data_IF_980858381618
#
_entry.id   IF_980858381618
#
_cell.length_a   1.000
_cell.length_b   1.000
_cell.length_c   1.000
_cell.angle_alpha   90.00
_cell.angle_beta   90.00
_cell.angle_gamma   90.00
#
_symmetry.space_group_name_H-M   'P 1'
#
loop_
_entity.id
_entity.type
_entity.pdbx_description
1 polymer ?
#
# COMPACT_ATOMS: atom_id res chain seq x y z
N UNK A 1 8.37 -15.80 -16.98
CA UNK A 1 7.86 -14.92 -15.64
C UNK A 1 6.69 -15.31 -15.46
N UNK A 2 6.13 -15.64 -14.71
CA UNK A 2 4.92 -15.64 -14.29
C UNK A 2 4.15 -14.25 -13.94
N UNK A 3 2.98 -14.20 -14.80
CA UNK A 3 2.21 -12.68 -14.79
C UNK A 3 1.42 -12.71 -13.23
N UNK A 4 1.79 -11.58 -12.60
CA UNK A 4 0.45 -11.55 -10.99
C UNK A 4 -0.20 -10.97 -11.17
N UNK A 5 -1.53 -10.91 -10.08
CA UNK A 5 -2.08 -9.51 -9.59
C UNK A 5 -1.79 -9.52 -8.93
N UNK A 6 -1.20 -8.03 -8.51
CA UNK A 6 -0.96 -7.26 -7.32
C UNK A 6 -1.66 -6.13 -6.72
N UNK A 7 -1.78 -6.13 -5.28
CA UNK A 7 -2.58 -5.19 -4.53
C UNK A 7 -1.68 -4.69 -3.22
N UNK A 8 -1.18 -3.46 -3.58
CA UNK A 8 -0.69 -2.50 -2.63
C UNK A 8 -1.12 -1.64 -2.24
N UNK A 9 -0.79 -1.81 -1.02
CA UNK A 9 -1.40 -0.82 0.46
C UNK A 9 -1.10 0.83 -0.18
N UNK A 10 -1.61 1.69 0.82
CA UNK A 10 -1.02 3.10 0.46
C UNK A 10 0.26 3.31 1.63
N UNK A 11 -0.83 3.68 2.78
CA UNK A 11 -0.13 3.98 4.14
C UNK A 11 0.55 3.08 4.68
N UNK A 12 1.96 3.44 4.82
CA UNK A 12 2.90 2.49 5.62
C UNK A 12 3.49 1.67 4.62
N UNK A 13 3.51 2.05 3.66
CA UNK A 13 3.76 0.88 2.02
C UNK A 13 4.71 1.41 0.49
N UNK A 14 3.99 2.92 0.55
CA UNK A 14 4.15 3.58 -0.34
C UNK A 14 4.41 5.15 -0.17
N UNK A 15 3.27 5.20 0.60
CA UNK A 15 3.34 6.70 1.24
C UNK A 15 3.51 6.89 2.91
N UNK A 16 4.39 7.81 3.46
CA UNK A 16 5.11 7.88 4.46
C UNK A 16 3.77 8.12 5.93
N UNK A 17 3.02 7.30 6.37
CA UNK A 17 2.27 8.20 7.44
C UNK A 17 2.75 7.97 8.26
N UNK A 18 3.92 7.06 8.64
CA UNK A 18 4.41 6.95 10.12
C UNK A 18 5.23 8.36 10.42
N UNK A 19 6.00 9.25 9.56
CA UNK A 19 6.35 10.19 9.83
C UNK A 19 5.59 11.14 9.78
N UNK A 20 4.36 11.08 9.03
CA UNK A 20 3.40 12.45 8.95
C UNK A 20 2.58 11.96 10.44
N UNK A 21 1.93 11.20 11.03
CA UNK A 21 1.97 11.18 12.78
C UNK A 21 2.51 12.14 13.64
N UNK A 22 4.19 11.51 13.44
CA UNK A 22 5.05 12.25 14.42
C UNK A 22 5.13 13.63 14.49
N UNK A 23 4.26 14.01 12.92
CA UNK A 23 4.70 16.04 12.91
C UNK A 23 3.81 16.51 12.83
N UNK A 24 2.35 15.93 13.55
CA UNK A 24 1.07 16.18 13.96
C UNK A 24 1.30 17.04 15.76
N UNK A 25 -0.06 17.73 16.09
CA UNK A 25 0.41 17.60 17.44
C UNK A 25 0.51 16.84 18.28
N UNK A 26 0.97 16.85 19.55
CA UNK A 26 1.11 15.85 20.31
C UNK A 26 -0.25 14.87 20.83
N UNK A 27 -1.03 16.37 21.03
CA UNK A 27 -2.40 15.76 21.64
C UNK A 27 -3.21 14.70 20.43
N UNK A 28 -3.15 14.99 19.42
CA UNK A 28 -3.46 14.28 18.45
C UNK A 28 -3.12 13.21 17.73
N UNK A 29 -1.78 12.76 18.17
CA UNK A 29 -1.11 11.35 17.36
C UNK A 29 -1.62 10.16 17.64
N UNK A 30 -2.78 10.15 19.26
CA UNK A 30 -3.67 8.99 19.14
C UNK A 30 -4.50 9.09 18.44
N UNK A 31 -4.91 9.81 17.23
CA UNK A 31 -6.02 9.43 16.41
C UNK A 31 -5.21 10.39 14.71
N UNK A 32 -4.56 9.67 14.35
CA UNK A 32 -3.80 10.34 13.14
C UNK A 32 -4.60 10.18 12.08
N UNK A 33 -5.77 9.62 12.12
CA UNK A 33 -6.65 9.21 10.67
C UNK A 33 -7.39 10.22 10.57
N UNK A 34 -7.78 11.04 11.98
CA UNK A 34 -8.73 12.15 11.47
C UNK A 34 -7.76 13.56 11.19
N UNK A 35 -6.43 13.96 11.62
CA UNK A 35 -5.64 14.78 11.69
C UNK A 35 -4.05 14.69 10.62
N UNK A 36 -3.99 14.16 10.60
CA UNK A 36 -2.79 13.94 9.74
C UNK A 36 -3.24 14.29 7.91
N UNK A 37 -2.37 15.20 7.43
CA UNK A 37 -2.43 15.66 5.71
C UNK A 37 -2.40 14.35 4.51
N UNK A 38 -2.91 13.71 4.28
CA UNK A 38 -2.95 12.80 3.43
C UNK A 38 -2.47 13.59 1.79
N UNK A 39 -2.63 14.49 1.66
CA UNK A 39 -2.32 15.05 0.36
C UNK A 39 -1.02 14.99 0.46
N UNK A 40 -0.15 15.63 0.97
CA UNK A 40 1.40 15.75 1.34
C UNK A 40 2.09 14.94 1.36
N UNK A 41 2.09 13.46 2.04
CA UNK A 41 2.49 12.12 2.43
C UNK A 41 3.60 12.44 1.63
N UNK A 42 5.17 12.28 2.60
CA UNK A 42 6.25 11.82 1.53
C UNK A 42 6.06 10.50 0.97
N UNK A 43 6.93 10.12 -0.09
CA UNK A 43 7.15 8.91 -0.01
C UNK A 43 8.19 7.58 0.36
N UNK A 44 7.35 6.56 0.34
CA UNK A 44 8.61 5.56 1.28
C UNK A 44 9.39 5.17 0.78
N UNK A 45 10.79 5.63 0.56
CA UNK A 45 12.00 4.99 0.32
C UNK A 45 12.61 3.80 -0.08
N UNK A 46 12.44 3.40 -1.85
CA UNK A 46 12.40 2.36 -2.74
C UNK A 46 10.90 2.05 -3.20
N UNK A 47 9.93 2.58 -2.88
CA UNK A 47 8.96 2.43 -3.17
C UNK A 47 8.42 2.76 -5.07
N UNK A 48 9.26 4.07 -5.26
CA UNK A 48 9.16 4.01 -6.79
C UNK A 48 9.29 2.99 -7.53
N UNK A 49 10.84 2.93 -7.32
CA UNK A 49 11.53 2.04 -8.51
C UNK A 49 11.03 0.45 -8.11
N UNK A 50 10.44 0.04 -6.82
CA UNK A 50 9.86 -1.02 -6.77
C UNK A 50 8.66 -0.96 -7.44
N UNK A 51 7.27 -0.15 -7.11
CA UNK A 51 5.87 -0.24 -7.53
C UNK A 51 6.49 0.03 -9.10
N UNK A 52 7.29 0.58 -10.13
CA UNK A 52 7.56 1.01 -11.08
C UNK A 52 7.78 -0.48 -12.07
N UNK A 53 8.87 -1.65 -11.09
CA UNK A 53 8.93 -2.57 -11.37
C UNK A 53 7.94 -3.49 -11.27
N UNK A 54 6.96 -3.42 -10.40
CA UNK A 54 5.89 -4.77 -10.40
C UNK A 54 5.17 -4.09 -11.85
N UNK A 55 5.12 -2.71 -12.04
CA UNK A 55 3.46 -2.50 -12.98
C UNK A 55 4.19 -2.50 -14.20
N UNK A 56 5.46 -2.40 -14.59
CA UNK A 56 6.01 -3.19 -15.81
C UNK A 56 5.52 -4.52 -16.08
N UNK A 57 6.01 -5.64 -14.98
CA UNK A 57 5.75 -6.71 -15.25
C UNK A 57 4.60 -7.45 -14.85
N UNK A 58 3.78 -6.66 -14.29
CA UNK A 58 2.35 -7.75 -13.63
C UNK A 58 1.25 -6.45 -13.14
N UNK A 59 0.31 -6.86 -13.18
CA UNK A 59 -0.92 -6.47 -13.20
C UNK A 59 -0.78 -5.52 -11.91
N UNK A 60 -0.46 -4.46 -11.38
CA UNK A 60 -1.08 -3.50 -10.42
C UNK A 60 -1.94 -2.75 -10.38
N UNK A 61 -2.26 -2.82 -8.98
CA UNK A 61 -3.53 -2.12 -8.55
C UNK A 61 -3.38 -1.23 -6.80
N UNK A 62 -3.73 -0.46 -6.86
CA UNK A 62 -3.28 0.23 -5.14
C UNK A 62 -4.51 0.18 -4.48
N UNK A 63 -4.55 -0.31 -3.72
CA UNK A 63 -5.40 -0.75 -2.43
C UNK A 63 -5.58 -0.37 -1.13
N UNK A 64 -6.25 0.80 -0.79
CA UNK A 64 -5.97 2.00 0.13
C UNK A 64 -7.93 2.19 0.67
N UNK A 65 -7.48 2.16 2.39
CA UNK A 65 -8.68 2.06 3.30
C UNK A 65 -8.85 3.74 3.71
N UNK A 66 -9.28 4.68 3.43
CA UNK A 66 -9.42 6.19 3.35
C UNK A 66 -10.44 5.93 5.58
N UNK A 67 -9.77 7.02 5.79
CA UNK A 67 -11.02 7.30 6.86
C UNK A 67 -12.20 7.50 6.34
N UNK A 68 -13.70 6.83 7.09
CA UNK A 68 -14.63 6.62 6.72
C UNK A 68 -14.95 8.52 6.99
N UNK A 69 -15.24 8.78 8.16
CA UNK A 69 -15.39 10.29 8.60
C UNK A 69 -14.69 11.19 7.87
N UNK A 70 -13.77 10.85 6.72
CA UNK A 70 -13.18 12.33 6.67
C UNK A 70 -13.32 12.37 4.91
N UNK A 71 -14.25 12.61 4.46
CA UNK A 71 -14.66 12.51 2.93
C UNK A 71 -13.71 13.01 1.93
N UNK A 72 -13.17 14.20 2.42
CA UNK A 72 -11.89 14.91 1.37
C UNK A 72 -10.37 13.79 1.40
N UNK A 73 -10.45 13.30 2.42
CA UNK A 73 -9.16 11.86 2.39
C UNK A 73 -9.12 11.14 1.14
N UNK A 74 -10.67 10.40 0.80
CA UNK A 74 -10.86 10.27 -0.54
C UNK A 74 -10.34 10.45 -1.72
N UNK A 75 -10.61 11.97 -1.88
CA UNK A 75 -10.09 12.35 -3.05
C UNK A 75 -8.66 12.86 -2.84
N UNK A 76 -8.16 13.11 -1.87
CA UNK A 76 -6.56 13.29 -1.49
C UNK A 76 -5.49 12.21 -1.88
N UNK A 77 -6.21 10.76 -1.45
CA UNK A 77 -5.73 9.40 -2.00
C UNK A 77 -5.20 9.11 -3.56
N UNK A 78 -6.75 9.78 -4.04
CA UNK A 78 -6.18 10.15 -5.61
C UNK A 78 -5.16 10.86 -5.84
N UNK A 79 -5.52 12.10 -5.59
CA UNK A 79 -4.61 12.99 -6.00
C UNK A 79 -3.49 12.81 -5.82
N UNK A 80 -2.66 12.47 -4.30
CA UNK A 80 -1.78 11.59 -3.90
C UNK A 80 -0.91 10.58 -5.13
N UNK A 81 -1.69 9.75 -5.53
CA UNK A 81 -1.33 8.80 -6.50
C UNK A 81 -0.99 9.12 -7.74
N UNK A 82 -1.99 10.24 -8.44
CA UNK A 82 -1.88 11.21 -9.66
C UNK A 82 0.06 11.79 -9.54
N UNK A 83 0.23 12.04 -8.59
CA UNK A 83 1.43 13.11 -8.20
C UNK A 83 2.89 11.93 -8.71
N UNK A 84 2.53 11.20 -7.91
CA UNK A 84 3.91 10.09 -7.43
C UNK A 84 4.22 9.30 -8.18
N UNK A 85 2.83 9.01 -9.24
CA UNK A 85 2.16 7.32 -9.78
C UNK A 85 1.37 7.40 -11.32
N UNK A 86 1.83 8.51 -11.71
CA UNK A 86 1.30 8.76 -12.85
C UNK A 86 0.77 7.83 -13.87
N UNK A 87 1.55 6.64 -13.96
CA UNK A 87 1.39 5.47 -14.79
C UNK A 87 0.34 4.41 -14.48
N UNK A 88 -0.27 4.54 -12.78
CA UNK A 88 -1.26 3.86 -12.04
C UNK A 88 -2.44 4.87 -12.44
N UNK A 89 -2.85 5.47 -13.28
CA UNK A 89 -4.17 5.93 -13.69
C UNK A 89 -5.48 4.68 -13.92
N UNK A 90 -6.40 5.03 -13.50
CA UNK A 90 -7.55 4.24 -12.75
C UNK A 90 -7.08 2.68 -12.28
N UNK A 91 -5.81 2.95 -11.29
CA UNK A 91 -5.77 1.69 -10.62
C UNK A 91 -5.65 1.91 -9.22
N UNK A 92 -6.61 2.91 -9.10
CA UNK A 92 -6.67 2.76 -7.41
C UNK A 92 -7.91 2.22 -6.76
N UNK A 93 -8.26 1.64 -5.86
CA UNK A 93 -9.51 0.66 -5.03
C UNK A 93 -8.91 1.55 -4.10
N UNK A 94 -10.47 1.94 -3.70
CA UNK A 94 -10.69 2.22 -2.32
C UNK A 94 -11.30 1.48 -1.40
N UNK A 95 -11.11 0.72 0.10
CA UNK A 95 -11.72 -0.22 0.40
C UNK A 95 -11.74 -0.35 1.55
N UNK A 96 -12.58 -0.58 2.50
CA UNK A 96 -12.53 -0.93 3.82
C UNK A 96 -12.35 -2.44 4.09
N UNK A 97 -12.58 -3.86 2.92
CA UNK A 97 -12.53 -4.88 3.20
C UNK A 97 -11.70 -5.44 1.74
N UNK A 98 -10.10 -5.17 2.10
CA UNK A 98 -9.53 -6.21 1.54
C UNK A 98 -9.44 -7.67 1.15
N UNK A 99 -10.04 -8.37 1.65
CA UNK A 99 -10.53 -9.72 2.08
C UNK A 99 -11.28 -10.12 0.68
N UNK A 100 -12.15 -8.90 0.00
CA UNK A 100 -12.90 -8.92 -1.28
C UNK A 100 -11.81 -8.87 -2.26
N UNK A 101 -10.92 -8.45 -2.54
CA UNK A 101 -9.96 -7.68 -3.55
C UNK A 101 -9.52 -9.33 -3.88
N UNK A 102 -9.24 -10.34 -5.28
CA UNK A 102 -9.05 -11.17 -6.26
C UNK A 102 -7.92 -11.19 -6.92
N UNK A 103 -6.72 -12.22 -6.48
CA UNK A 103 -5.44 -11.29 -7.05
C UNK A 103 -4.74 -12.51 -6.30
N UNK A 104 -3.24 -12.20 -6.94
CA UNK A 104 -2.14 -13.11 -6.38
C UNK A 104 -1.18 -13.02 -4.54
N UNK A 105 -1.45 -11.37 -4.83
CA UNK A 105 -0.63 -10.93 -4.12
C UNK A 105 -1.56 -9.86 -3.53
N UNK A 106 -1.38 -9.09 -2.18
CA UNK A 106 -1.51 -8.24 -1.21
C UNK A 106 -0.37 -7.59 -0.17
N UNK A 107 0.53 -6.96 -0.83
CA UNK A 107 1.05 -6.01 0.06
C UNK A 107 0.34 -4.89 1.23
N UNK A 108 0.52 -5.63 2.37
CA UNK A 108 -0.04 -4.41 3.03
C UNK A 108 0.63 -4.35 4.59
N UNK A 109 0.51 -3.86 5.20
CA UNK A 109 1.40 -3.72 6.85
C UNK A 109 -0.14 -3.65 7.33
N UNK A 110 -1.08 -3.50 6.93
CA UNK A 110 -2.48 -4.08 8.35
C UNK A 110 -3.09 -5.04 8.56
N UNK A 111 -3.67 -5.60 9.79
CA UNK A 111 -4.57 -6.51 9.52
C UNK A 111 -6.05 -6.60 9.46
N UNK A 112 -6.30 -5.20 10.03
CA UNK A 112 -7.60 -5.00 10.52
C UNK A 112 -8.25 -4.87 9.55
N UNK A 113 -9.00 -4.23 8.33
CA UNK A 113 -9.45 -4.65 6.95
C UNK A 113 -9.56 -5.59 6.24
N UNK A 114 -9.13 -6.95 6.64
CA UNK A 114 -9.23 -7.81 6.63
C UNK A 114 -8.58 -8.75 5.34
N UNK A 115 -7.15 -8.50 5.89
CA UNK A 115 -5.92 -8.68 5.24
C UNK A 115 -5.97 -10.25 5.48
N UNK A 116 -5.78 -10.68 6.35
CA UNK A 116 -5.83 -12.16 6.71
C UNK A 116 -6.31 -13.10 6.05
N UNK A 117 -7.57 -12.83 5.68
CA UNK A 117 -8.60 -13.41 4.91
C UNK A 117 -8.56 -13.12 3.20
N UNK A 118 -7.81 -12.14 2.96
CA UNK A 118 -7.43 -12.49 1.40
C UNK A 118 -7.05 -13.94 1.20
N UNK A 119 -7.46 -14.11 -0.25
CA UNK A 119 -6.95 -15.56 -0.93
C UNK A 119 -5.61 -15.53 -1.39
N UNK A 120 -5.17 -14.84 -1.62
CA UNK A 120 -3.84 -15.03 -2.04
C UNK A 120 -2.74 -14.73 -1.38
N UNK A 121 -1.68 -14.65 -1.84
CA UNK A 121 -0.29 -14.39 -0.51
C UNK A 121 -0.77 -13.06 0.20
N UNK A 122 -0.16 -12.48 1.24
CA UNK A 122 -0.47 -11.43 1.73
C UNK A 122 1.27 -11.32 2.57
N UNK A 123 1.63 -10.35 1.91
CA UNK A 123 3.15 -10.04 2.22
C UNK A 123 2.66 -8.95 3.35
N UNK A 124 2.98 -9.24 4.55
CA UNK A 124 2.89 -8.26 5.26
C UNK A 124 3.77 -7.48 6.13
N UNK A 125 4.30 -6.54 5.26
CA UNK A 125 4.43 -5.33 5.10
C UNK A 125 5.02 -4.70 6.43
N UNK A 126 6.04 -4.88 6.43
CA UNK A 126 6.65 -4.30 8.20
C UNK A 126 6.43 -5.16 9.14
N UNK A 127 5.92 -5.87 9.15
CA UNK A 127 5.58 -7.05 10.10
C UNK A 127 6.47 -7.30 11.09
N UNK A 128 7.87 -7.75 10.84
CA UNK A 128 8.97 -8.08 11.72
C UNK A 128 10.23 -7.36 10.72
N UNK A 129 11.51 -8.02 11.24
CA UNK A 129 12.74 -7.40 10.72
C UNK A 129 13.00 -8.27 9.28
N UNK A 130 12.44 -9.10 8.80
CA UNK A 130 12.28 -10.14 7.29
C UNK A 130 11.42 -9.42 6.26
N UNK A 131 10.34 -9.00 7.14
CA UNK A 131 9.43 -7.98 5.98
C UNK A 131 9.59 -6.46 6.15
N UNK A 132 10.63 -6.26 6.09
CA UNK A 132 10.86 -4.48 6.84
C UNK A 132 10.56 -3.34 5.62
N UNK A 133 10.80 -4.25 4.30
CA UNK A 133 10.89 -3.20 3.39
C UNK A 133 10.90 -3.59 1.84
N UNK A 134 10.85 -2.83 1.26
CA UNK A 134 10.56 -3.18 -0.46
C UNK A 134 11.73 -4.21 -1.00
N UNK A 135 13.10 -4.12 -0.72
CA UNK A 135 13.43 -5.07 -0.56
C UNK A 135 13.13 -6.43 -0.43
N UNK A 136 13.16 -6.67 0.68
CA UNK A 136 12.33 -8.04 1.20
C UNK A 136 10.97 -8.60 0.17
N UNK A 137 10.47 -7.42 0.26
CA UNK A 137 8.91 -7.26 -0.69
C UNK A 137 9.13 -7.91 -1.99
N UNK A 138 10.24 -7.02 -2.60
CA UNK A 138 10.46 -7.60 -4.27
C UNK A 138 11.30 -9.31 -4.19
N UNK A 139 12.23 -9.41 -3.18
CA UNK A 139 12.39 -10.92 -3.16
C UNK A 139 11.80 -12.05 -2.85
N UNK A 140 10.26 -11.45 -2.25
CA UNK A 140 9.37 -12.60 -2.03
C UNK A 140 8.40 -12.72 -3.58
N UNK A 141 8.55 -11.48 -4.10
CA UNK A 141 7.91 -11.45 -5.46
C UNK A 141 8.47 -12.07 -6.39
N UNK A 142 9.96 -11.92 -6.74
CA UNK A 142 10.63 -13.01 -7.34
C UNK A 142 10.38 -14.42 -7.26
N UNK A 143 10.11 -14.85 -5.88
CA UNK A 143 10.00 -16.20 -6.08
C UNK A 143 8.57 -16.74 -6.35
N UNK A 144 7.85 -16.13 -6.16
CA UNK A 144 6.43 -16.21 -7.07
C UNK A 144 6.58 -16.21 -8.57
N UNK A 145 7.16 -14.97 -8.74
CA UNK A 145 7.40 -14.74 -10.47
C UNK A 145 8.37 -16.50 -10.82
N UNK A 146 9.19 -17.25 -10.71
CA UNK A 146 9.78 -18.22 -10.92
C UNK A 146 8.83 -19.51 -10.10
N UNK A 147 7.68 -19.51 -9.48
CA UNK A 147 6.80 -20.81 -9.26
C UNK A 147 7.86 -21.27 -7.93
N UNK A 148 8.40 -20.56 -7.15
CA UNK A 148 9.10 -21.16 -5.81
C UNK A 148 8.42 -21.26 -4.75
N UNK A 149 7.32 -20.49 -4.48
CA UNK A 149 6.23 -21.12 -3.47
C UNK A 149 5.15 -21.00 -3.57
#
# INVERSE_FOLDING_TARGET
MKKLRIFIDMDGVISDFEKAKYNIAPSKQGRPDLYVDYLHLDIIPGAEEAVEYLNKHHEVFIASTPPWSRIQVWADKRAWLEQWFPDLKRKLILTHRKDLLIGDVLIDDSRFRGQPDFKGHWFWFNKNWENKNWKACLEFIKKLENEEI
#
